data_IF_846708282268
#
_entry.id   IF_846708282268
#
_cell.length_a   1.000
_cell.length_b   1.000
_cell.length_c   1.000
_cell.angle_alpha   90.00
_cell.angle_beta   90.00
_cell.angle_gamma   90.00
#
_symmetry.space_group_name_H-M   'P 1'
#
loop_
_entity.id
_entity.type
_entity.pdbx_description
1 polymer ?
#
# COMPACT_ATOMS: atom_id res chain seq x y z
N UNK A 1 -12.70 -8.46 -7.37
CA UNK A 1 -11.36 -8.71 -6.86
C UNK A 1 -10.56 -9.09 -7.67
N UNK A 2 -10.75 -9.88 -8.96
CA UNK A 2 -9.95 -10.06 -10.33
C UNK A 2 -9.98 -8.75 -11.15
N UNK A 3 -10.41 -7.54 -11.24
CA UNK A 3 -10.08 -6.48 -12.47
C UNK A 3 -9.23 -5.66 -11.48
N UNK A 4 -8.51 -5.41 -10.46
CA UNK A 4 -8.15 -4.71 -9.58
C UNK A 4 -6.82 -5.23 -10.07
N UNK A 5 -6.24 -6.36 -10.31
CA UNK A 5 -4.98 -7.34 -10.74
C UNK A 5 -4.70 -7.13 -12.23
N UNK A 6 -5.54 -6.36 -13.09
CA UNK A 6 -5.37 -6.31 -14.85
C UNK A 6 -4.65 -4.70 -14.97
N UNK A 7 -5.10 -4.05 -14.46
CA UNK A 7 -4.43 -2.45 -14.29
C UNK A 7 -2.72 -1.84 -13.19
N UNK A 8 -2.46 -2.89 -12.41
CA UNK A 8 -1.56 -2.64 -11.56
C UNK A 8 -2.52 -1.93 -10.26
N UNK A 9 -3.55 -1.45 -9.72
CA UNK A 9 -3.90 -0.07 -8.74
C UNK A 9 -4.47 -1.53 -8.38
N UNK A 10 -4.34 -0.76 -6.99
CA UNK A 10 -5.25 -1.11 -5.59
C UNK A 10 -7.04 -0.58 -5.78
N UNK A 11 -7.33 0.39 -7.18
CA UNK A 11 -8.69 0.87 -7.27
C UNK A 11 -9.49 0.03 -8.43
N UNK A 12 -10.47 0.06 -8.56
CA UNK A 12 -11.16 -0.44 -9.52
C UNK A 12 -11.14 0.39 -10.41
N UNK A 13 -11.71 -0.44 -12.05
CA UNK A 13 -11.32 0.64 -13.38
C UNK A 13 -12.64 1.28 -13.26
N UNK A 14 -13.45 0.98 -12.67
CA UNK A 14 -15.38 1.88 -12.52
C UNK A 14 -15.01 2.97 -11.83
N UNK A 15 -14.00 2.99 -10.94
CA UNK A 15 -14.05 4.42 -9.85
C UNK A 15 -12.51 5.31 -10.49
N UNK A 16 -11.98 4.79 -12.01
CA UNK A 16 -11.13 5.89 -12.58
C UNK A 16 -11.78 6.50 -13.09
N UNK A 17 -13.02 6.06 -13.95
CA UNK A 17 -14.06 6.36 -14.82
C UNK A 17 -14.50 8.07 -13.87
N UNK A 18 -15.39 7.76 -12.78
CA UNK A 18 -16.10 8.48 -12.35
C UNK A 18 -15.79 9.25 -11.45
N UNK A 19 -14.55 9.05 -10.70
CA UNK A 19 -14.09 10.08 -9.46
C UNK A 19 -12.70 11.10 -9.75
N UNK A 20 -12.76 11.87 -9.14
CA UNK A 20 -11.64 12.75 -9.14
C UNK A 20 -10.51 12.54 -8.87
N UNK A 21 -9.14 13.08 -9.21
CA UNK A 21 -7.75 12.37 -8.68
C UNK A 21 -8.17 12.57 -7.27
N UNK A 22 -8.12 13.79 -6.28
CA UNK A 22 -7.99 13.75 -5.05
C UNK A 22 -9.25 12.76 -4.65
N UNK A 23 -10.01 12.22 -4.61
CA UNK A 23 -10.71 11.56 -4.15
C UNK A 23 -10.19 10.07 -3.97
N UNK A 24 -9.41 9.35 -5.19
CA UNK A 24 -8.85 8.43 -5.81
C UNK A 24 -7.58 7.97 -4.79
N UNK A 25 -6.92 9.40 -4.95
CA UNK A 25 -5.40 9.65 -3.88
C UNK A 25 -6.37 8.98 -2.23
N UNK A 26 -7.07 9.47 -1.66
CA UNK A 26 -7.46 9.26 -0.42
C UNK A 26 -7.97 8.03 -0.44
N UNK A 27 -8.65 7.17 -1.51
CA UNK A 27 -9.40 5.81 -1.24
C UNK A 27 -7.59 5.20 -1.84
N UNK A 28 -6.97 5.17 -2.54
CA UNK A 28 -5.63 4.46 -2.53
C UNK A 28 -5.17 4.44 -1.00
N UNK A 29 -4.64 5.29 -0.41
CA UNK A 29 -4.33 5.62 1.34
C UNK A 29 -5.05 4.77 1.88
N UNK A 30 -6.53 4.94 1.92
CA UNK A 30 -7.01 4.15 2.84
C UNK A 30 -7.08 2.71 2.79
N UNK A 31 -7.12 2.05 1.22
CA UNK A 31 -7.04 0.67 0.75
C UNK A 31 -5.62 0.31 1.18
N UNK A 32 -4.91 0.66 1.20
CA UNK A 32 -3.16 0.12 0.93
C UNK A 32 -2.64 0.30 2.82
N UNK A 33 -3.31 1.04 3.30
CA UNK A 33 -3.23 1.08 4.89
C UNK A 33 -4.26 -0.23 5.63
N UNK A 34 -5.06 -0.61 4.95
CA UNK A 34 -6.11 -1.37 5.31
C UNK A 34 -5.47 -2.95 4.94
N UNK A 35 -4.69 -2.69 4.32
CA UNK A 35 -3.75 -3.77 3.51
C UNK A 35 -2.44 -4.29 4.88
N UNK A 36 -1.69 -2.90 4.94
CA UNK A 36 -0.57 -2.99 5.54
C UNK A 36 -1.04 -3.07 7.31
N UNK A 37 -1.97 -2.63 7.77
CA UNK A 37 -2.07 -2.54 9.12
C UNK A 37 -2.33 -4.00 9.77
N UNK A 38 -3.31 -4.92 9.28
CA UNK A 38 -3.30 -6.24 10.01
C UNK A 38 -1.93 -7.17 9.59
N UNK A 39 -1.39 -6.91 8.67
CA UNK A 39 0.13 -7.59 8.58
C UNK A 39 1.02 -6.81 10.10
N UNK A 40 0.99 -5.74 9.83
CA UNK A 40 2.24 -5.05 10.90
C UNK A 40 1.78 -5.78 12.52
N UNK A 41 0.37 -5.46 12.28
CA UNK A 41 -0.54 -5.71 13.87
C UNK A 41 0.62 -7.44 14.16
N UNK A 42 -0.57 -8.06 13.11
CA UNK A 42 -0.18 -9.86 13.57
C UNK A 42 1.74 -9.67 13.17
N UNK A 43 2.73 -9.49 12.76
CA UNK A 43 3.97 -9.70 13.19
C UNK A 43 4.29 -8.81 14.38
N UNK A 44 3.77 -7.81 14.75
CA UNK A 44 4.21 -7.46 15.98
C UNK A 44 3.65 -8.37 17.23
N UNK A 45 2.37 -8.58 17.27
CA UNK A 45 1.79 -9.57 18.04
C UNK A 45 2.88 -11.19 18.38
N UNK A 46 3.33 -11.35 17.51
CA UNK A 46 4.02 -13.11 17.02
C UNK A 46 5.54 -12.35 17.90
N UNK A 47 5.86 -11.35 17.41
CA UNK A 47 7.56 -11.16 18.18
C UNK A 47 7.17 -11.03 19.59
N UNK A 48 5.92 -10.29 20.05
CA UNK A 48 5.76 -10.09 21.33
C UNK A 48 5.87 -11.76 22.04
N UNK A 49 5.13 -12.53 21.61
CA UNK A 49 4.71 -13.81 22.37
C UNK A 49 5.99 -14.89 22.42
N UNK A 50 7.02 -14.54 21.76
CA UNK A 50 8.48 -14.95 21.87
C UNK A 50 9.36 -14.74 22.97
N UNK A 51 10.28 -15.92 23.58
CA UNK A 51 11.50 -15.57 24.45
C UNK A 51 12.40 -14.80 23.29
N UNK A 52 12.64 -14.04 23.64
CA UNK A 52 13.55 -12.95 22.17
C UNK A 52 15.29 -12.51 23.00
N UNK A 53 16.13 -13.04 22.06
CA UNK A 53 17.55 -12.61 22.34
C UNK A 53 17.86 -11.17 21.70
N UNK A 54 18.92 -10.47 21.70
CA UNK A 54 18.98 -9.16 21.56
C UNK A 54 18.92 -8.90 19.44
N UNK A 55 19.36 -10.28 19.39
CA UNK A 55 19.30 -10.38 17.23
C UNK A 55 17.91 -10.45 16.82
N UNK A 56 16.92 -10.99 18.04
CA UNK A 56 15.34 -10.68 17.61
C UNK A 56 14.79 -9.46 17.44
N UNK A 57 15.37 -8.77 18.64
CA UNK A 57 15.05 -7.40 18.30
C UNK A 57 15.78 -6.43 16.97
N UNK A 58 17.15 -6.50 17.08
CA UNK A 58 17.55 -6.21 15.53
C UNK A 58 16.82 -6.64 14.21
N UNK A 59 16.53 -8.14 14.40
CA UNK A 59 15.77 -8.60 12.74
C UNK A 59 14.33 -8.22 12.86
N UNK A 60 13.49 -7.87 14.18
CA UNK A 60 12.93 -7.28 13.82
C UNK A 60 12.74 -5.58 13.80
N UNK A 61 14.02 -5.19 13.93
CA UNK A 61 14.01 -3.53 13.59
C UNK A 61 13.57 -3.67 11.90
N UNK A 62 14.61 -4.39 11.91
CA UNK A 62 15.21 -4.39 9.86
C UNK A 62 14.20 -4.31 8.97
N UNK A 63 13.35 -5.42 9.73
CA UNK A 63 11.51 -6.31 9.31
C UNK A 63 10.83 -5.19 9.27
N UNK A 64 10.82 -4.75 10.43
CA UNK A 64 9.88 -2.93 10.51
C UNK A 64 10.01 -2.00 9.28
N UNK A 65 11.46 -1.82 9.38
CA UNK A 65 12.01 -0.82 8.47
C UNK A 65 11.87 -0.92 6.90
N UNK A 66 12.16 -1.80 6.57
CA UNK A 66 11.86 -2.89 5.27
C UNK A 66 10.30 -2.37 4.59
N UNK A 67 9.53 -3.05 5.62
CA UNK A 67 8.15 -3.04 5.75
C UNK A 67 7.66 -1.84 5.17
N UNK A 68 8.45 -0.44 5.88
CA UNK A 68 7.91 1.26 5.95
C UNK A 68 7.83 1.02 4.90
N UNK A 69 9.53 0.93 4.72
CA UNK A 69 10.07 1.44 2.77
C UNK A 69 9.64 1.08 1.42
N UNK A 70 9.03 -0.08 1.77
CA UNK A 70 8.16 -1.01 0.71
C UNK A 70 6.72 -0.21 0.65
N UNK A 71 6.22 -0.55 1.52
CA UNK A 71 4.53 0.06 1.68
C UNK A 71 4.72 1.49 0.94
N UNK A 72 5.99 2.75 1.51
CA UNK A 72 5.78 3.71 0.98
C UNK A 72 5.66 3.96 -0.90
N UNK A 73 7.39 3.02 -0.82
CA UNK A 73 7.31 2.20 -2.46
C UNK A 73 5.97 2.06 -3.19
N UNK A 74 5.37 0.78 -2.73
CA UNK A 74 4.37 0.63 -3.57
C UNK A 74 3.34 1.77 -3.56
N UNK A 75 3.23 2.69 -2.61
CA UNK A 75 1.92 3.55 -2.44
C UNK A 75 2.27 4.80 -3.52
N UNK A 76 3.76 5.32 -3.45
CA UNK A 76 4.35 6.24 -4.57
C UNK A 76 4.20 5.75 -5.71
N UNK A 77 4.25 4.56 -6.21
CA UNK A 77 4.40 4.33 -7.62
C UNK A 77 2.75 4.17 -7.84
N UNK A 78 1.98 3.52 -7.44
CA UNK A 78 0.45 3.72 -7.37
C UNK A 78 -0.22 5.11 -7.72
N UNK A 79 0.51 5.74 -7.03
CA UNK A 79 0.01 7.46 -6.90
C UNK A 79 0.49 7.80 -8.36
N UNK A 80 1.70 7.79 -8.79
CA UNK A 80 2.13 8.04 -9.94
C UNK A 80 1.69 7.80 -11.23
N UNK A 81 0.92 6.01 -10.96
CA UNK A 81 0.60 5.66 -12.50
C UNK A 81 -0.52 6.32 -11.95
N UNK A 82 -1.52 6.40 -11.16
CA UNK A 82 -2.76 7.32 -11.07
C UNK A 82 -2.65 8.82 -12.17
N UNK A 83 -1.43 9.15 -11.25
CA UNK A 83 -1.58 11.16 -11.87
C UNK A 83 -1.08 10.63 -13.49
N UNK A 84 -0.11 9.83 -13.80
CA UNK A 84 -0.05 9.40 -15.57
C UNK A 84 -1.51 9.00 -16.20
N UNK A 85 -2.68 8.70 -15.43
CA UNK A 85 -3.53 7.89 -15.85
C UNK A 85 -4.83 9.13 -16.28
N UNK A 86 -4.73 10.05 -14.95
CA UNK A 86 -5.13 11.02 -14.76
C UNK A 86 -5.32 11.87 -16.35
N UNK A 87 -3.77 12.30 -16.46
CA UNK A 87 -3.07 13.29 -17.75
C UNK A 87 -2.90 13.04 -18.62
N UNK A 88 -3.36 11.34 -18.89
CA UNK A 88 -3.87 10.94 -20.63
C UNK A 88 -5.13 11.21 -20.50
N UNK A 89 -6.04 11.49 -19.68
CA UNK A 89 -6.97 11.59 -19.82
C UNK A 89 -7.72 12.62 -19.93
N UNK A 90 -6.88 13.90 -19.78
CA UNK A 90 -7.61 14.72 -20.12
C UNK A 90 -6.86 15.34 -21.75
N UNK A 91 -6.26 14.57 -22.07
CA UNK A 91 -5.82 14.71 -23.41
C UNK A 91 -6.48 14.34 -24.38
N UNK A 92 -7.02 13.34 -24.01
CA UNK A 92 -8.49 12.82 -24.85
C UNK A 92 -9.63 13.22 -24.70
#
# INVERSE_FOLDING_TARGET
MEESLKTGFFIDKNDLNEQSFSVLKRRLRHKMLSYFLPVLAGFTALFLLKEKNNYDYVLFFLILIFSIILYYLIYKNNLLKLKLYFFSKDKR
#
